data_IF_066323197227
#
_entry.id   IF_066323197227
#
_cell.length_a   1.000
_cell.length_b   1.000
_cell.length_c   1.000
_cell.angle_alpha   90.00
_cell.angle_beta   90.00
_cell.angle_gamma   90.00
#
_symmetry.space_group_name_H-M   'P 1'
#
loop_
_entity.id
_entity.type
_entity.pdbx_description
1 polymer ?
#
# COMPACT_ATOMS: atom_id res chain seq x y z
N UNK A 1 9.16 21.20 11.29
CA UNK A 1 9.53 20.38 12.16
C UNK A 1 8.54 20.12 12.86
N UNK A 2 7.68 19.45 12.67
CA UNK A 2 6.35 18.55 12.96
C UNK A 2 6.43 17.28 13.33
N UNK A 3 7.71 16.89 14.23
CA UNK A 3 7.66 15.57 14.57
C UNK A 3 7.28 14.94 15.77
N UNK A 4 6.17 14.04 15.34
CA UNK A 4 5.61 13.47 16.72
C UNK A 4 5.94 12.22 16.96
N UNK A 5 5.90 11.52 18.18
CA UNK A 5 6.15 10.44 18.36
C UNK A 5 5.16 9.13 18.76
N UNK A 6 3.72 9.60 19.10
CA UNK A 6 2.89 9.13 18.93
C UNK A 6 1.25 10.04 18.78
N UNK A 7 0.82 9.77 18.02
CA UNK A 7 -0.59 10.33 17.22
C UNK A 7 -1.65 9.44 17.07
N UNK A 8 -2.58 9.62 17.57
CA UNK A 8 -3.89 8.88 17.39
C UNK A 8 -4.98 10.20 17.21
N UNK A 9 -5.81 10.09 15.57
CA UNK A 9 -7.24 10.63 15.50
C UNK A 9 -7.93 9.91 15.20
N UNK A 10 -8.94 10.49 15.77
CA UNK A 10 -10.65 9.43 14.86
C UNK A 10 -10.76 9.96 13.44
N UNK A 11 -11.09 11.45 13.56
CA UNK A 11 -11.14 11.96 12.43
C UNK A 11 -10.39 13.35 12.07
N UNK A 12 -10.25 13.17 10.49
CA UNK A 12 -9.29 14.43 10.22
C UNK A 12 -9.67 14.53 8.45
N UNK A 13 -9.81 15.99 8.35
CA UNK A 13 -10.12 16.31 7.03
C UNK A 13 -8.67 16.35 6.38
N UNK A 14 -7.76 16.80 7.12
CA UNK A 14 -6.91 16.97 6.69
C UNK A 14 -5.58 16.88 7.84
N UNK A 15 -4.60 15.45 7.19
CA UNK A 15 -3.54 15.65 7.86
C UNK A 15 -2.51 15.53 7.54
N UNK A 16 -1.40 16.77 7.64
CA UNK A 16 -0.28 16.85 7.16
C UNK A 16 0.79 17.14 8.20
N UNK A 17 2.41 16.13 7.94
CA UNK A 17 3.14 16.50 8.98
C UNK A 17 4.31 15.49 8.30
N UNK A 18 5.91 16.26 8.53
CA UNK A 18 6.85 16.03 8.23
C UNK A 18 7.16 14.11 8.70
N UNK A 19 7.10 14.41 10.22
CA UNK A 19 7.51 12.75 10.69
C UNK A 19 6.18 12.43 11.97
N UNK A 20 6.22 10.95 11.89
CA UNK A 20 5.61 10.13 13.11
C UNK A 20 6.12 8.95 13.02
N UNK A 21 6.74 8.31 14.67
CA UNK A 21 7.17 6.96 15.22
C UNK A 21 5.98 6.69 14.82
N UNK A 22 4.96 6.99 15.71
CA UNK A 22 3.29 5.98 15.36
C UNK A 22 1.88 6.61 15.26
N UNK A 23 1.34 6.86 14.01
CA UNK A 23 0.59 7.28 13.82
C UNK A 23 -0.84 6.17 13.67
N UNK A 24 -1.78 6.58 14.39
CA UNK A 24 -2.97 5.96 14.36
C UNK A 24 -4.40 6.69 13.95
N UNK A 25 -4.99 6.40 12.53
CA UNK A 25 -6.03 7.33 12.38
C UNK A 25 -7.36 6.04 12.03
N UNK A 26 -8.32 6.32 12.31
CA UNK A 26 -10.08 5.93 12.62
C UNK A 26 -10.56 6.02 10.59
N UNK A 27 -10.73 7.99 10.68
CA UNK A 27 -10.83 8.37 9.10
C UNK A 27 -9.91 9.12 8.96
N UNK A 28 -9.54 9.80 7.53
CA UNK A 28 -9.13 10.84 7.55
C UNK A 28 -8.99 10.71 5.83
N UNK A 29 -9.88 12.40 5.30
CA UNK A 29 -9.94 12.63 3.66
C UNK A 29 -8.50 12.49 3.04
N UNK A 30 -7.88 13.09 3.46
CA UNK A 30 -6.05 13.39 3.73
C UNK A 30 -5.17 13.15 4.14
N UNK A 31 -4.49 12.32 4.52
CA UNK A 31 -3.20 11.83 4.70
C UNK A 31 -2.10 12.37 4.03
N UNK A 32 -0.83 13.62 4.28
CA UNK A 32 0.47 13.59 3.55
C UNK A 32 1.35 13.77 4.62
N UNK A 33 2.41 12.59 4.57
CA UNK A 33 3.43 12.82 5.36
C UNK A 33 4.51 11.95 4.49
N UNK A 34 6.10 12.75 5.18
CA UNK A 34 6.77 12.51 4.61
C UNK A 34 7.66 11.13 4.81
N UNK A 35 7.55 10.84 6.54
CA UNK A 35 8.14 9.33 7.26
C UNK A 35 7.33 9.08 8.15
N UNK A 36 6.56 7.76 8.62
CA UNK A 36 5.88 7.12 9.17
C UNK A 36 7.11 5.87 9.56
N UNK A 37 7.57 5.57 11.11
CA UNK A 37 7.64 4.36 11.36
C UNK A 37 6.71 3.17 11.84
N UNK A 38 5.48 3.69 12.13
CA UNK A 38 4.37 2.82 12.30
C UNK A 38 2.85 3.30 11.91
N UNK A 39 2.53 3.09 10.62
CA UNK A 39 1.31 3.85 10.29
C UNK A 39 -0.16 2.69 10.44
N UNK A 40 -1.28 3.03 10.68
CA UNK A 40 -2.49 2.04 11.38
C UNK A 40 -3.68 2.83 10.94
N UNK A 41 -4.63 2.93 9.88
CA UNK A 41 -5.38 3.40 9.29
C UNK A 41 -6.79 2.62 9.04
N UNK A 42 -7.99 3.09 9.33
CA UNK A 42 -9.08 2.33 9.01
C UNK A 42 -9.82 2.64 7.76
N UNK A 43 -9.42 3.54 7.54
CA UNK A 43 -10.32 4.58 6.35
C UNK A 43 -9.75 5.89 5.52
N UNK A 44 -9.07 5.56 4.32
CA UNK A 44 -8.72 7.39 4.21
C UNK A 44 -9.11 7.35 2.78
N UNK A 45 -9.58 9.06 1.88
CA UNK A 45 -9.64 8.84 0.32
C UNK A 45 -8.48 8.38 -0.28
N UNK A 46 -7.32 9.82 0.35
CA UNK A 46 -5.79 9.83 -0.11
C UNK A 46 -4.92 9.94 0.99
N UNK A 47 -4.36 8.74 0.48
CA UNK A 47 -2.47 8.75 1.33
C UNK A 47 -0.98 9.14 -0.06
N UNK A 48 -0.36 10.05 0.63
CA UNK A 48 0.72 10.28 0.07
C UNK A 48 1.68 10.39 1.22
N UNK A 49 2.44 9.68 0.91
CA UNK A 49 4.09 9.01 2.13
C UNK A 49 5.01 8.99 0.90
N UNK A 50 6.35 9.58 1.29
CA UNK A 50 7.13 9.09 0.40
C UNK A 50 7.81 7.76 0.98
N UNK A 51 7.45 7.17 2.29
CA UNK A 51 8.66 6.14 2.98
C UNK A 51 7.32 5.84 4.50
N UNK A 52 7.18 4.54 4.36
CA UNK A 52 6.91 3.90 5.82
C UNK A 52 7.86 2.96 6.16
N UNK A 53 7.93 2.45 7.11
CA UNK A 53 8.59 0.95 7.46
C UNK A 53 7.39 0.07 7.80
N UNK A 54 6.08 0.62 8.17
CA UNK A 54 5.25 -0.47 8.65
C UNK A 54 3.82 0.21 8.38
N UNK A 55 3.02 0.02 7.20
CA UNK A 55 2.08 0.17 7.32
C UNK A 55 0.90 -0.53 6.87
N UNK A 56 -0.43 -0.53 7.65
CA UNK A 56 -1.44 -1.72 7.36
C UNK A 56 -2.87 -0.45 7.14
N UNK A 57 -3.41 -0.52 6.29
CA UNK A 57 -4.69 -0.11 5.85
C UNK A 57 -5.64 -0.95 6.37
N UNK A 58 -6.88 -0.58 6.16
CA UNK A 58 -8.43 -1.09 5.82
C UNK A 58 -8.58 -0.75 4.46
N UNK A 59 -9.25 0.28 4.66
CA UNK A 59 -9.67 0.43 3.09
C UNK A 59 -8.98 2.16 2.67
N UNK A 60 -8.60 2.38 1.64
CA UNK A 60 -8.21 3.09 0.71
C UNK A 60 -8.89 3.64 -0.80
N UNK A 61 -9.15 4.97 -0.92
CA UNK A 61 -9.59 4.79 -2.29
C UNK A 61 -7.55 5.11 -3.25
N UNK A 62 -6.91 5.94 -2.57
CA UNK A 62 -5.76 6.22 -3.97
C UNK A 62 -4.64 6.03 -2.29
N UNK A 63 -3.73 5.47 -2.73
CA UNK A 63 -2.62 5.44 -1.97
C UNK A 63 -0.93 4.86 -3.17
N UNK A 64 -0.56 6.16 -2.20
CA UNK A 64 0.55 6.63 -3.51
C UNK A 64 1.61 6.38 -2.26
N UNK A 65 2.37 5.89 -2.28
CA UNK A 65 3.58 5.58 -1.90
C UNK A 65 5.19 5.47 -2.25
N UNK A 66 6.24 6.53 -2.13
CA UNK A 66 7.68 5.89 -3.20
C UNK A 66 7.92 4.16 -2.73
N UNK A 67 8.46 4.44 -0.83
CA UNK A 67 8.39 2.87 -0.72
C UNK A 67 8.03 2.79 1.17
N UNK A 68 8.16 1.23 0.84
CA UNK A 68 7.51 0.49 2.19
C UNK A 68 8.54 -0.54 2.35
N UNK A 69 8.61 -0.84 3.79
CA UNK A 69 9.28 -2.02 4.30
C UNK A 69 8.18 -3.08 4.33
N UNK A 70 7.55 -2.90 4.80
CA UNK A 70 6.09 -3.84 4.89
C UNK A 70 4.81 -2.99 4.29
N UNK A 71 4.03 -3.19 3.96
CA UNK A 71 2.47 -2.76 3.72
C UNK A 71 1.73 -3.84 3.76
N UNK A 72 0.50 -4.17 4.36
CA UNK A 72 -0.81 -4.67 4.44
C UNK A 72 -1.49 -3.52 3.99
N UNK A 73 -2.51 -3.87 3.06
CA UNK A 73 -3.83 -3.24 2.58
C UNK A 73 -4.77 -4.56 2.39
N UNK A 74 -6.17 -4.07 2.81
CA UNK A 74 -7.26 -5.07 2.78
C UNK A 74 -8.08 -4.39 1.77
N UNK A 75 -8.08 -3.66 1.73
CA UNK A 75 -9.13 -3.60 -0.19
C UNK A 75 -8.63 -1.82 -0.37
N UNK A 76 -8.53 -1.54 -1.75
CA UNK A 76 -7.83 -0.53 -1.82
C UNK A 76 -8.18 -0.56 -3.53
N UNK A 77 -8.74 1.03 -3.73
CA UNK A 77 -9.13 1.46 -5.23
C UNK A 77 -7.81 1.45 -6.25
N UNK A 78 -7.07 2.39 -5.94
CA UNK A 78 -5.53 2.64 -6.67
C UNK A 78 -4.66 2.51 -5.48
N UNK A 79 -3.64 1.58 -5.58
CA UNK A 79 -2.18 1.34 -4.93
C UNK A 79 -1.17 1.42 -6.02
N UNK A 80 -0.33 3.03 -6.01
CA UNK A 80 0.79 3.29 -6.41
C UNK A 80 2.01 3.29 -5.77
N UNK A 81 3.00 2.73 -6.07
CA UNK A 81 4.49 2.84 -5.24
C UNK A 81 5.49 2.10 -6.50
N UNK A 82 6.42 2.88 -6.08
CA UNK A 82 7.85 2.66 -6.68
C UNK A 82 8.73 1.03 -5.83
N UNK A 83 8.83 1.10 -4.41
CA UNK A 83 9.38 -0.04 -4.14
C UNK A 83 8.47 -0.81 -2.53
N UNK A 84 8.36 -1.88 -2.97
CA UNK A 84 8.29 -2.61 -1.71
C UNK A 84 8.89 -3.48 -1.21
N UNK A 85 9.14 -3.86 -0.17
CA UNK A 85 10.25 -5.49 0.16
C UNK A 85 9.07 -6.36 0.55
N UNK A 86 7.95 -6.44 1.60
CA UNK A 86 6.80 -6.82 1.90
C UNK A 86 5.65 -6.42 1.38
N UNK A 87 4.60 -6.75 0.41
CA UNK A 87 3.29 -6.47 0.13
C UNK A 87 1.66 -7.15 -0.24
N UNK A 88 1.34 -7.00 1.11
CA UNK A 88 0.14 -7.66 1.03
C UNK A 88 -0.99 -7.65 0.83
N UNK A 89 -1.82 -7.44 -0.25
CA UNK A 89 -3.08 -6.99 -0.64
C UNK A 89 -4.18 -7.97 -0.59
N UNK A 90 -5.47 -7.45 -0.13
CA UNK A 90 -6.54 -8.90 -0.06
C UNK A 90 -7.32 -8.92 -1.62
N UNK A 91 -7.68 -6.91 -1.94
CA UNK A 91 -8.57 -6.80 -3.21
C UNK A 91 -7.88 -5.39 -3.35
N UNK A 92 -7.15 -5.26 -4.68
CA UNK A 92 -7.17 -3.78 -5.14
C UNK A 92 -7.95 -4.01 -6.33
N UNK A 93 -8.33 -2.74 -6.56
CA UNK A 93 -8.94 -1.76 -8.38
C UNK A 93 -7.95 -2.56 -9.33
N UNK A 94 -6.49 -1.23 -8.44
CA UNK A 94 -5.90 -0.96 -9.68
C UNK A 94 -4.50 -1.17 -8.89
N UNK A 95 -2.91 -1.88 -9.27
CA UNK A 95 -2.23 -2.19 -8.09
C UNK A 95 -0.60 -1.71 -9.35
N UNK A 96 -0.16 -1.14 -9.34
CA UNK A 96 0.84 -0.47 -10.02
C UNK A 96 2.06 0.13 -9.01
N UNK A 97 3.05 -0.85 -9.65
CA UNK A 97 4.63 -0.86 -8.46
C UNK A 97 6.11 -1.38 -9.52
N UNK A 98 6.52 -0.50 -9.31
CA UNK A 98 7.98 -0.70 -10.21
C UNK A 98 8.74 -1.92 -9.32
N UNK A 99 8.80 -1.94 -8.20
CA UNK A 99 9.84 -2.91 -7.48
C UNK A 99 8.98 -4.02 -6.09
N UNK A 100 8.82 -5.01 -6.40
CA UNK A 100 8.50 -5.77 -4.73
C UNK A 100 9.64 -7.06 -4.26
N UNK A 101 10.13 -6.92 -3.34
CA UNK A 101 10.80 -7.97 -2.98
C UNK A 101 9.83 -9.65 -2.53
N UNK A 102 8.87 -9.16 -2.03
CA UNK A 102 7.83 -10.14 -2.01
C UNK A 102 6.32 -9.71 -2.25
N UNK A 103 5.42 -10.40 -3.41
CA UNK A 103 4.35 -9.50 -3.58
C UNK A 103 3.45 -10.90 -3.08
N UNK A 104 2.13 -10.40 -2.40
CA UNK A 104 0.86 -11.50 -2.43
C UNK A 104 -0.44 -10.40 -3.12
N UNK A 105 -0.72 -10.79 -3.15
CA UNK A 105 -1.70 -10.51 -4.00
C UNK A 105 -3.59 -11.51 -3.63
N UNK A 106 -4.44 -11.37 -3.09
CA UNK A 106 -5.58 -12.81 -3.34
C UNK A 106 -5.93 -12.19 -4.30
N UNK A 107 -6.82 -10.89 -4.66
CA UNK A 107 -7.39 -10.28 -5.96
C UNK A 107 -6.93 -8.97 -6.56
N UNK A 108 -6.89 -8.55 -7.69
CA UNK A 108 -6.52 -7.64 -8.34
C UNK A 108 -7.64 -7.40 -9.82
N UNK A 109 -8.55 -6.36 -10.00
CA UNK A 109 -8.83 -6.13 -11.62
C UNK A 109 -7.35 -6.30 -12.41
N UNK A 110 -6.71 -5.24 -12.15
CA UNK A 110 -5.01 -4.39 -12.96
C UNK A 110 -3.80 -4.58 -11.99
N UNK A 111 -2.70 -5.86 -12.36
CA UNK A 111 -1.80 -5.76 -11.67
C UNK A 111 -0.99 -5.87 -12.99
N UNK A 112 0.00 -4.41 -12.29
CA UNK A 112 1.04 -3.76 -13.01
C UNK A 112 2.31 -3.94 -12.65
N UNK A 113 3.32 -4.43 -12.57
CA UNK A 113 4.74 -4.47 -12.34
C UNK A 113 6.02 -4.90 -12.76
N UNK A 114 6.87 -3.81 -12.90
CA UNK A 114 8.12 -4.18 -13.45
C UNK A 114 9.04 -5.13 -12.98
N UNK A 115 9.05 -5.40 -11.86
CA UNK A 115 10.18 -6.36 -11.25
C UNK A 115 9.66 -6.71 -10.12
N UNK A 116 9.82 -8.29 -9.56
CA UNK A 116 9.21 -8.95 -8.56
C UNK A 116 10.14 -9.85 -8.40
N UNK A 117 10.65 -10.48 -6.96
CA UNK A 117 11.75 -11.52 -6.28
C UNK A 117 10.54 -12.64 -6.57
N UNK A 118 9.75 -12.66 -5.34
CA UNK A 118 8.41 -13.59 -5.49
C UNK A 118 7.30 -12.82 -5.53
N UNK A 119 6.90 -13.28 -6.54
CA UNK A 119 5.53 -12.97 -6.82
C UNK A 119 4.36 -14.05 -6.34
N UNK A 120 3.11 -13.87 -5.37
CA UNK A 120 2.02 -15.30 -5.32
C UNK A 120 0.58 -14.19 -5.87
N UNK A 121 -0.25 -14.31 -6.71
CA UNK A 121 -1.46 -14.07 -6.88
C UNK A 121 -1.95 -14.69 -7.27
N UNK A 122 -3.66 -14.70 -6.28
CA UNK A 122 -4.45 -15.73 -6.50
C UNK A 122 -5.76 -15.58 -7.23
N UNK A 123 -6.15 -14.29 -7.56
CA UNK A 123 -6.76 -14.28 -9.28
C UNK A 123 -6.08 -12.26 -9.67
N UNK A 124 -6.00 -12.24 -11.07
CA UNK A 124 -5.94 -11.16 -11.92
C UNK A 124 -7.06 -10.83 -13.18
N UNK A 125 -7.29 -10.52 -12.95
CA UNK A 125 -8.41 -10.12 -14.68
C UNK A 125 -6.85 -9.66 -15.89
N UNK A 126 -6.23 -8.28 -14.81
CA UNK A 126 -4.85 -8.56 -16.43
C UNK A 126 -3.60 -8.42 -14.99
N UNK A 127 -2.78 -9.04 -15.95
CA UNK A 127 -1.49 -8.98 -15.28
C UNK A 127 -0.39 -8.56 -16.23
N UNK A 128 0.03 -7.37 -16.12
CA UNK A 128 1.23 -7.14 -16.89
C UNK A 128 2.39 -7.16 -15.53
N UNK A 129 3.72 -7.82 -16.13
CA UNK A 129 4.77 -7.95 -15.49
C UNK A 129 6.08 -7.70 -16.33
N UNK A 130 7.11 -7.09 -16.38
CA UNK A 130 8.16 -7.37 -16.91
C UNK A 130 9.44 -8.23 -16.62
N UNK A 131 9.37 -8.73 -15.22
CA UNK A 131 10.44 -9.79 -14.58
C UNK A 131 9.85 -9.97 -13.21
N UNK A 132 10.28 -11.77 -13.30
CA UNK A 132 9.75 -12.19 -11.75
C UNK A 132 11.00 -13.42 -11.56
N UNK A 133 11.49 -13.71 -10.44
CA UNK A 133 11.92 -14.46 -10.36
C UNK A 133 11.13 -16.30 -9.87
N UNK A 134 10.31 -15.91 -8.82
CA UNK A 134 9.26 -16.86 -8.71
C UNK A 134 8.05 -16.84 -8.62
N UNK A 135 7.48 -16.78 -9.69
CA UNK A 135 5.79 -15.98 -9.80
C UNK A 135 4.40 -17.68 -9.39
N UNK A 136 3.84 -17.33 -8.40
CA UNK A 136 2.79 -18.23 -9.26
C UNK A 136 1.46 -17.46 -8.97
N UNK A 137 0.76 -17.90 -10.01
CA UNK A 137 -0.85 -17.72 -10.14
C UNK A 137 -1.69 -18.61 -10.23
N UNK A 138 -2.73 -18.32 -9.68
CA UNK A 138 -4.24 -19.34 -10.00
C UNK A 138 -4.77 -18.51 -10.35
N UNK A 139 -5.34 -19.01 -11.41
CA UNK A 139 -6.55 -18.06 -12.61
C UNK A 139 -7.63 -19.42 -12.17
N UNK A 140 -8.74 -19.08 -11.58
CA UNK A 140 -9.74 -19.52 -11.72
C UNK A 140 -10.59 -18.67 -13.18
N UNK A 141 -10.31 -19.44 -14.44
CA UNK A 141 -11.50 -18.69 -15.67
C UNK A 141 -12.76 -18.65 -15.08
N UNK A 142 -13.46 -18.05 -14.71
CA UNK A 142 -14.69 -17.50 -15.41
C UNK A 142 -15.81 -17.34 -16.98
#
# INVERSE_FOLDING_TARGET
MDSCSYLRTVQSDMLAMDSCSYLRTMQSDMLAMDSCSCMRTVQYDVLAMDSCSYLRTVQSDMLAMDSCSYLRTVQSDMLAMDSCIYLRTVQSDMLAMDSCSYLRTVQSDMLAMDSCSNQRTAQSDMLAMDSCIYLRTVQSDM
#
